data_IF_694479129876
#
_entry.id   IF_694479129876
#
_cell.length_a   1.000
_cell.length_b   1.000
_cell.length_c   1.000
_cell.angle_alpha   90.00
_cell.angle_beta   90.00
_cell.angle_gamma   90.00
#
_symmetry.space_group_name_H-M   'P 1'
#
loop_
_entity.id
_entity.type
_entity.pdbx_description
1 polymer ?
#
# COMPACT_ATOMS: atom_id res chain seq x y z
N UNK A 1 -3.65 4.60 -21.44
CA UNK A 1 -3.06 6.03 -21.42
C UNK A 1 -2.80 6.37 -23.30
N UNK A 2 -3.37 7.78 -23.03
CA UNK A 2 -3.06 8.01 -24.53
C UNK A 2 -2.11 8.63 -25.43
N UNK A 3 -1.22 8.33 -26.35
CA UNK A 3 0.18 8.38 -26.64
C UNK A 3 0.17 9.69 -26.86
N UNK A 4 -0.16 10.79 -26.77
CA UNK A 4 0.31 12.50 -26.87
C UNK A 4 0.88 12.26 -25.16
N UNK A 5 -0.05 11.57 -23.98
CA UNK A 5 0.59 11.54 -22.47
C UNK A 5 1.21 11.12 -22.02
N UNK A 6 1.68 10.17 -22.56
CA UNK A 6 2.83 9.27 -22.96
C UNK A 6 4.47 9.90 -23.51
N UNK A 7 4.48 10.21 -24.75
CA UNK A 7 5.30 11.80 -24.90
C UNK A 7 5.13 12.85 -24.53
N UNK A 8 4.48 13.26 -23.57
CA UNK A 8 4.34 14.53 -23.07
C UNK A 8 5.67 14.48 -21.77
N UNK A 9 6.66 13.26 -21.27
CA UNK A 9 7.71 13.28 -20.71
C UNK A 9 7.33 12.28 -20.15
N UNK A 10 8.91 11.82 -19.52
CA UNK A 10 8.65 10.81 -18.21
C UNK A 10 7.63 11.91 -16.54
N UNK A 11 7.22 11.22 -15.74
CA UNK A 11 6.38 11.57 -14.88
C UNK A 11 5.80 10.62 -13.62
N UNK A 12 4.98 10.63 -12.81
CA UNK A 12 4.69 9.84 -11.53
C UNK A 12 4.42 8.76 -12.32
N UNK A 13 3.66 8.57 -13.95
CA UNK A 13 3.26 7.07 -14.04
C UNK A 13 4.07 6.14 -15.59
N UNK A 14 4.77 6.91 -16.18
CA UNK A 14 5.18 7.08 -17.20
C UNK A 14 6.89 6.88 -16.98
N UNK A 15 7.67 5.91 -17.88
CA UNK A 15 9.18 5.99 -17.72
C UNK A 15 9.29 5.36 -18.94
N UNK A 16 10.96 5.38 -19.18
CA UNK A 16 10.92 6.04 -20.86
C UNK A 16 12.49 4.71 -20.57
N UNK A 17 12.52 3.90 -22.03
CA UNK A 17 14.39 3.43 -22.02
C UNK A 17 14.73 3.14 -23.39
N UNK A 18 15.27 3.80 -24.13
CA UNK A 18 15.73 3.62 -25.25
C UNK A 18 15.30 2.04 -26.17
N UNK A 19 15.85 0.81 -25.15
CA UNK A 19 15.52 -0.34 -25.22
C UNK A 19 15.64 -1.41 -24.07
N UNK A 20 15.25 -2.50 -24.22
CA UNK A 20 15.23 -3.22 -22.68
C UNK A 20 16.70 -3.40 -22.10
N UNK A 21 16.90 -2.92 -21.28
CA UNK A 21 18.34 -2.75 -20.43
C UNK A 21 18.92 -4.71 -20.05
N UNK A 22 20.20 -4.69 -20.88
CA UNK A 22 20.15 -6.68 -20.56
C UNK A 22 20.23 -6.61 -19.01
N UNK A 23 20.37 -5.50 -17.85
CA UNK A 23 19.82 -6.12 -16.33
C UNK A 23 18.73 -5.10 -16.41
N UNK A 24 17.72 -6.85 -16.53
CA UNK A 24 15.72 -5.90 -15.85
C UNK A 24 16.30 -5.43 -14.40
N UNK A 25 16.89 -5.50 -13.48
CA UNK A 25 17.08 -4.98 -12.20
C UNK A 25 16.63 -3.15 -12.36
N UNK A 26 17.14 -2.78 -13.63
CA UNK A 26 17.23 -0.98 -13.80
C UNK A 26 15.99 -0.81 -14.11
N UNK A 27 15.07 -1.31 -14.61
CA UNK A 27 13.44 -1.47 -14.84
C UNK A 27 12.55 -1.71 -13.73
N UNK A 28 13.15 -2.82 -13.31
CA UNK A 28 12.32 -4.10 -12.00
C UNK A 28 11.95 -3.21 -11.40
N UNK A 29 13.20 -1.96 -10.58
CA UNK A 29 12.30 -1.02 -9.42
C UNK A 29 11.32 -0.26 -9.78
N UNK A 30 11.79 0.26 -11.04
CA UNK A 30 9.87 1.20 -11.49
C UNK A 30 9.09 -0.16 -11.51
N UNK A 31 8.91 -1.21 -12.09
CA UNK A 31 7.69 -1.84 -12.04
C UNK A 31 7.04 -2.16 -10.74
N UNK A 32 8.22 -2.54 -9.50
CA UNK A 32 7.66 -2.65 -8.34
C UNK A 32 6.92 -1.65 -7.96
N UNK A 33 7.43 -0.18 -8.05
CA UNK A 33 7.31 0.38 -7.17
C UNK A 33 5.60 1.47 -7.99
N UNK A 34 5.43 1.33 -9.48
CA UNK A 34 4.46 1.53 -9.96
C UNK A 34 2.81 -0.05 -9.46
N UNK A 35 3.04 -1.13 -9.07
CA UNK A 35 2.34 -1.93 -8.23
C UNK A 35 2.40 -1.04 -7.06
N UNK A 36 2.80 -0.78 -6.56
CA UNK A 36 2.84 -0.39 -5.25
C UNK A 36 1.85 0.89 -4.94
N UNK A 37 2.08 1.32 -5.99
CA UNK A 37 1.16 3.10 -6.35
C UNK A 37 0.42 2.96 -6.89
N UNK A 38 -0.02 4.03 -8.02
CA UNK A 38 -1.16 4.23 -9.09
C UNK A 38 -0.80 3.31 -10.00
N UNK A 39 0.08 2.44 -10.38
CA UNK A 39 0.50 2.00 -11.70
C UNK A 39 1.35 3.09 -12.80
N UNK A 40 1.15 2.44 -13.68
CA UNK A 40 2.09 3.42 -15.00
C UNK A 40 2.72 2.54 -15.93
N UNK A 41 3.03 2.93 -17.24
CA UNK A 41 3.93 2.32 -17.92
C UNK A 41 5.81 2.43 -18.02
N UNK A 42 6.04 1.64 -19.21
CA UNK A 42 7.29 1.39 -19.37
C UNK A 42 7.31 1.86 -20.57
N UNK A 43 7.72 2.49 -21.40
CA UNK A 43 7.99 2.75 -22.84
C UNK A 43 9.47 2.17 -23.31
N UNK A 44 9.80 1.62 -24.04
CA UNK A 44 11.04 1.15 -24.40
C UNK A 44 10.61 1.90 -26.20
N UNK A 45 11.86 1.83 -26.45
CA UNK A 45 12.43 3.06 -28.30
C UNK A 45 11.75 4.15 -27.84
N UNK A 46 12.28 4.55 -26.55
CA UNK A 46 11.82 6.11 -26.51
C UNK A 46 13.52 6.57 -25.84
N UNK A 47 14.03 7.55 -25.85
CA UNK A 47 14.98 8.38 -25.62
C UNK A 47 14.67 8.50 -24.64
N UNK A 48 14.77 8.96 -22.77
CA UNK A 48 14.29 9.34 -21.52
C UNK A 48 14.80 11.18 -21.74
N UNK A 49 15.92 10.91 -22.53
CA UNK A 49 16.24 12.43 -22.33
C UNK A 49 15.73 13.72 -23.33
N UNK A 50 15.89 13.27 -24.39
CA UNK A 50 15.48 13.96 -26.09
C UNK A 50 14.09 14.15 -25.90
N UNK A 51 13.11 12.73 -25.41
CA UNK A 51 12.30 12.09 -26.06
C UNK A 51 12.14 11.89 -26.93
N UNK A 52 12.85 11.89 -28.39
CA UNK A 52 13.46 11.12 -29.37
C UNK A 52 12.19 9.60 -30.10
N UNK A 53 11.86 9.43 -30.18
CA UNK A 53 11.10 7.95 -30.97
C UNK A 53 12.50 7.48 -31.54
N UNK A 54 12.87 6.46 -30.82
CA UNK A 54 14.19 5.59 -31.56
C UNK A 54 13.74 4.30 -32.51
N UNK A 55 12.59 3.80 -31.67
CA UNK A 55 12.32 3.04 -32.38
C UNK A 55 12.87 1.58 -31.70
N UNK A 56 12.32 0.14 -32.10
CA UNK A 56 12.61 -1.02 -31.49
C UNK A 56 12.79 -1.55 -33.12
N UNK A 57 13.91 -2.57 -33.54
CA UNK A 57 13.77 -3.00 -34.72
C UNK A 57 13.11 -4.18 -35.01
N UNK A 58 11.76 -3.94 -35.93
CA UNK A 58 11.32 -5.26 -36.68
C UNK A 58 11.98 -6.81 -36.06
N UNK A 59 12.38 -6.51 -36.09
CA UNK A 59 12.91 -7.96 -36.04
C UNK A 59 12.96 -8.60 -34.79
N UNK A 60 13.07 -7.75 -34.24
CA UNK A 60 12.82 -8.30 -32.39
C UNK A 60 11.88 -7.84 -31.40
N UNK A 61 11.21 -7.27 -32.07
CA UNK A 61 10.02 -6.70 -31.29
C UNK A 61 9.33 -8.04 -30.80
N UNK A 62 8.82 -8.65 -31.28
CA UNK A 62 8.52 -10.03 -30.88
C UNK A 62 9.02 -11.08 -29.68
N UNK A 63 10.17 -11.24 -29.70
CA UNK A 63 11.38 -11.43 -28.86
C UNK A 63 11.73 -10.51 -27.91
N UNK A 64 11.76 -9.10 -27.69
CA UNK A 64 11.50 -8.67 -26.49
C UNK A 64 10.58 -8.16 -25.34
N UNK A 65 9.18 -8.30 -26.53
CA UNK A 65 7.76 -8.46 -25.74
C UNK A 65 8.04 -9.46 -24.75
N UNK A 66 8.36 -10.93 -25.44
CA UNK A 66 8.48 -12.01 -24.84
C UNK A 66 9.61 -11.96 -23.50
N UNK A 67 10.73 -10.93 -23.65
CA UNK A 67 12.08 -11.21 -23.01
C UNK A 67 11.19 -10.15 -21.56
N UNK A 68 10.38 -9.04 -22.20
CA UNK A 68 9.83 -7.95 -20.97
C UNK A 68 8.74 -8.65 -19.98
N UNK A 69 8.04 -9.43 -20.59
CA UNK A 69 7.02 -10.27 -20.20
C UNK A 69 7.33 -10.89 -18.85
N UNK A 70 8.21 -11.61 -19.50
CA UNK A 70 8.49 -12.82 -18.76
C UNK A 70 9.85 -12.07 -17.39
N UNK A 71 10.85 -11.45 -17.70
CA UNK A 71 11.33 -11.11 -16.19
C UNK A 71 10.64 -10.14 -16.19
N UNK A 72 9.75 -9.54 -15.77
CA UNK A 72 8.52 -9.06 -15.17
C UNK A 72 7.98 -10.34 -13.98
N UNK A 73 7.18 -10.57 -14.79
CA UNK A 73 6.23 -12.31 -13.86
C UNK A 73 7.51 -12.76 -12.85
N UNK A 74 8.71 -13.01 -13.44
CA UNK A 74 9.77 -13.98 -12.94
C UNK A 74 10.42 -12.97 -11.91
N UNK A 75 10.65 -11.77 -11.48
CA UNK A 75 11.06 -11.06 -11.04
C UNK A 75 10.21 -10.59 -9.61
N UNK A 76 9.33 -10.48 -10.14
CA UNK A 76 8.54 -9.28 -9.06
C UNK A 76 7.75 -10.68 -8.37
N UNK A 77 6.95 -10.27 -6.53
CA UNK A 77 6.26 -11.09 -5.56
C UNK A 77 5.89 -9.90 -5.09
N UNK A 78 4.52 -10.18 -4.63
CA UNK A 78 3.59 -10.90 -5.41
C UNK A 78 3.72 -10.76 -7.08
N UNK A 79 3.15 -11.82 -8.12
CA UNK A 79 3.80 -11.78 -9.53
C UNK A 79 2.94 -10.63 -10.14
N UNK A 80 3.59 -9.96 -10.84
CA UNK A 80 3.04 -8.56 -11.68
C UNK A 80 2.78 -9.65 -12.79
N UNK A 81 2.13 -9.49 -13.65
CA UNK A 81 1.65 -9.46 -15.14
C UNK A 81 1.13 -7.84 -15.92
N UNK A 82 2.36 -7.72 -16.88
CA UNK A 82 1.82 -6.63 -17.02
C UNK A 82 1.43 -6.62 -19.00
N UNK A 83 0.20 -5.37 -18.92
CA UNK A 83 -0.06 -5.57 -20.56
C UNK A 83 0.75 -5.25 -21.16
N UNK A 84 0.89 -6.11 -22.42
CA UNK A 84 2.37 -5.37 -23.63
C UNK A 84 1.76 -5.32 -24.72
N UNK A 85 1.88 -4.63 -24.95
CA UNK A 85 1.43 -3.80 -26.43
C UNK A 85 2.45 -2.67 -27.36
N UNK A 86 2.21 -2.99 -28.73
CA UNK A 86 2.54 -2.25 -29.46
C UNK A 86 2.12 -0.69 -30.05
N UNK A 87 2.71 -0.10 -30.38
CA UNK A 87 2.29 1.53 -31.07
C UNK A 87 3.65 2.03 -31.65
N UNK A 88 2.96 2.08 -33.10
CA UNK A 88 4.26 2.63 -33.99
C UNK A 88 3.47 4.58 -34.26
N UNK A 89 4.71 5.06 -34.11
CA UNK A 89 4.50 6.51 -34.52
C UNK A 89 5.63 6.68 -35.68
N UNK A 90 5.91 7.42 -36.53
CA UNK A 90 6.35 7.74 -37.86
C UNK A 90 7.27 6.85 -38.23
N UNK A 91 6.75 5.26 -38.63
CA UNK A 91 6.80 4.19 -39.06
C UNK A 91 7.90 3.56 -37.88
N UNK A 92 8.61 4.29 -36.62
CA UNK A 92 9.19 3.57 -35.47
C UNK A 92 8.54 2.89 -34.62
N UNK A 93 8.67 1.50 -34.35
CA UNK A 93 7.80 0.75 -33.49
C UNK A 93 7.98 0.97 -32.02
N UNK A 94 7.24 0.63 -31.14
CA UNK A 94 7.85 1.01 -29.80
C UNK A 94 7.13 -0.54 -29.03
N UNK A 95 7.23 -0.36 -28.01
CA UNK A 95 7.05 -1.05 -27.08
C UNK A 95 6.54 -0.42 -25.92
N UNK A 96 5.10 -0.52 -25.30
CA UNK A 96 4.75 -0.51 -24.24
C UNK A 96 4.71 -1.63 -22.99
N UNK A 97 5.13 -1.55 -22.01
CA UNK A 97 4.49 -2.17 -20.55
C UNK A 97 3.55 -1.58 -19.44
N UNK A 98 2.55 -1.60 -19.69
CA UNK A 98 1.80 -1.36 -18.96
C UNK A 98 1.50 -2.13 -17.57
N UNK A 99 1.47 -1.66 -16.41
CA UNK A 99 1.39 -1.92 -14.89
C UNK A 99 0.46 -1.36 -14.57
N UNK A 100 -0.56 -2.32 -13.95
CA UNK A 100 -1.79 -2.35 -12.97
C UNK A 100 -1.27 -1.29 -11.68
N UNK A 101 -2.09 -0.93 -11.06
CA UNK A 101 -1.85 -1.09 -9.54
C UNK A 101 -1.98 -2.17 -8.48
N UNK A 102 -1.31 -2.87 -7.83
CA UNK A 102 -1.43 -4.15 -7.44
C UNK A 102 -2.09 -4.10 -6.39
N UNK A 103 -3.25 -5.38 -6.03
CA UNK A 103 -4.32 -5.22 -5.12
C UNK A 103 -3.12 -5.74 -3.51
N UNK A 104 -2.22 -6.73 -4.01
CA UNK A 104 -1.26 -7.88 -2.94
C UNK A 104 -0.57 -6.37 -2.09
N UNK A 105 -0.52 -5.31 -1.62
CA UNK A 105 0.98 -4.54 -1.43
C UNK A 105 1.29 -5.37 -0.47
N UNK A 106 2.73 -5.03 0.10
CA UNK A 106 4.11 -4.68 -0.72
C UNK A 106 4.08 -5.51 -2.10
N UNK A 107 4.34 -5.22 -3.12
CA UNK A 107 5.00 -5.83 -4.18
C UNK A 107 6.51 -5.43 -3.96
N UNK A 108 7.46 -6.79 -4.26
CA UNK A 108 9.12 -6.30 -3.91
C UNK A 108 9.62 -7.43 -5.38
N UNK A 109 11.14 -6.59 -5.57
CA UNK A 109 11.74 -7.27 -6.52
C UNK A 109 12.07 -8.77 -5.49
N UNK A 110 11.90 -10.05 -5.94
CA UNK A 110 11.97 -11.22 -5.40
C UNK A 110 13.82 -11.79 -4.84
N UNK A 111 14.37 -11.59 -5.79
CA UNK A 111 15.78 -11.66 -5.33
C UNK A 111 16.35 -10.67 -4.56
N UNK A 112 15.87 -9.46 -4.24
CA UNK A 112 16.23 -8.49 -2.97
C UNK A 112 15.03 -8.68 -1.41
N UNK A 113 14.09 -9.57 -1.69
CA UNK A 113 13.36 -9.93 -0.43
C UNK A 113 12.45 -8.98 -0.36
N UNK A 114 11.37 -8.51 0.63
CA UNK A 114 10.70 -8.09 0.98
C UNK A 114 11.31 -6.75 1.26
N UNK A 115 12.31 -6.68 2.22
CA UNK A 115 12.81 -5.17 3.14
C UNK A 115 13.62 -4.56 2.41
N UNK A 116 14.56 -5.01 1.01
CA UNK A 116 15.62 -4.27 0.27
C UNK A 116 14.62 -4.27 -1.16
N UNK A 117 13.52 -5.17 -1.58
CA UNK A 117 13.47 -4.90 -3.20
C UNK A 117 11.72 -4.01 -3.14
N UNK A 118 11.37 -3.44 -1.80
CA UNK A 118 10.10 -2.79 -2.06
C UNK A 118 10.59 -1.42 -2.19
N UNK A 119 9.69 -0.95 -3.47
CA UNK A 119 9.94 0.53 -3.73
C UNK A 119 8.60 1.47 -4.01
N UNK A 120 8.81 2.60 -4.09
CA UNK A 120 7.43 3.73 -4.26
C UNK A 120 7.71 4.17 -5.36
N UNK A 121 6.75 5.04 -6.13
CA UNK A 121 7.37 6.32 -7.49
C UNK A 121 6.80 7.91 -6.31
N UNK A 122 8.27 8.64 -6.12
CA UNK A 122 8.00 9.54 -5.61
C UNK A 122 8.10 10.99 -6.51
N UNK A 123 6.85 10.95 -7.18
CA UNK A 123 7.06 12.63 -7.92
C UNK A 123 7.78 12.28 -9.32
N UNK A 124 7.23 11.03 -9.98
CA UNK A 124 9.15 10.62 -11.21
C UNK A 124 9.55 10.41 -10.78
N UNK A 125 10.16 9.82 -9.69
CA UNK A 125 11.59 9.18 -9.06
C UNK A 125 11.09 7.96 -8.71
N UNK A 126 11.96 6.76 -8.95
CA UNK A 126 11.53 5.68 -7.42
C UNK A 126 12.52 5.24 -6.62
N UNK A 127 12.42 5.35 -5.89
CA UNK A 127 12.47 5.20 -4.07
C UNK A 127 12.50 3.85 -3.61
N UNK A 128 13.13 3.94 -2.95
CA UNK A 128 12.92 2.62 -1.57
C UNK A 128 12.23 3.05 -0.75
N UNK A 129 11.12 2.13 -0.28
CA UNK A 129 10.11 2.01 0.72
C UNK A 129 11.06 1.67 1.89
N UNK A 130 10.88 2.48 2.79
CA UNK A 130 11.21 2.25 4.15
C UNK A 130 10.44 1.06 4.45
N UNK A 131 10.88 0.49 6.02
CA UNK A 131 10.48 -0.62 6.65
C UNK A 131 9.46 -0.53 7.13
N UNK A 132 8.85 1.00 7.96
CA UNK A 132 7.38 1.71 8.17
C UNK A 132 6.33 1.63 6.81
N UNK A 133 6.96 1.90 5.95
CA UNK A 133 5.70 1.97 4.80
C UNK A 133 5.98 0.92 4.10
N UNK A 134 6.64 -0.26 3.86
CA UNK A 134 6.26 -1.36 3.47
C UNK A 134 5.58 -2.13 4.28
N UNK A 135 5.70 -2.22 6.22
CA UNK A 135 4.88 -2.87 6.72
C UNK A 135 3.36 -2.39 6.40
N UNK A 136 3.18 -1.00 6.45
CA UNK A 136 1.84 -0.17 6.66
C UNK A 136 1.15 -0.35 5.01
N UNK A 137 2.03 -0.80 3.85
CA UNK A 137 1.29 -1.46 3.11
C UNK A 137 0.74 -2.78 2.74
N UNK A 138 1.52 -3.67 3.98
CA UNK A 138 1.29 -5.02 4.03
C UNK A 138 -0.32 -5.04 5.05
N UNK A 139 -0.22 -4.53 6.10
CA UNK A 139 -1.49 -4.21 6.74
C UNK A 139 -2.62 -3.25 6.12
N UNK A 140 -2.29 -2.51 5.18
CA UNK A 140 -3.61 -2.41 4.45
C UNK A 140 -4.17 -3.25 3.51
N UNK A 141 -3.38 -4.36 2.62
CA UNK A 141 -3.96 -5.40 1.70
C UNK A 141 -4.68 -6.08 2.52
N UNK A 142 -4.06 -6.68 3.93
CA UNK A 142 -4.87 -7.51 4.70
C UNK A 142 -6.13 -6.95 5.30
N UNK A 143 -6.79 -5.63 4.80
CA UNK A 143 -7.54 -5.19 5.60
C UNK A 143 -7.28 -5.31 7.09
N UNK A 144 -6.59 -5.23 7.37
CA UNK A 144 -6.22 -4.46 8.71
C UNK A 144 -5.27 -3.53 8.98
N UNK A 145 -5.58 -2.57 9.47
CA UNK A 145 -5.53 -1.49 10.00
C UNK A 145 -4.62 -1.79 11.61
N UNK A 146 -3.63 -0.48 11.62
CA UNK A 146 -2.99 -0.76 12.61
C UNK A 146 -3.11 -1.07 14.06
N UNK A 147 -4.38 -0.49 14.34
CA UNK A 147 -4.75 -0.59 15.55
C UNK A 147 -5.45 -2.13 15.40
N UNK A 148 -5.83 -2.98 14.93
CA UNK A 148 -6.37 -4.57 14.83
C UNK A 148 -5.11 -5.66 15.03
N UNK A 149 -3.50 -5.17 14.66
CA UNK A 149 -2.69 -5.95 14.87
C UNK A 149 -2.56 -6.51 16.46
N UNK A 150 -2.23 -7.33 16.59
CA UNK A 150 -2.12 -8.27 18.20
C UNK A 150 -0.99 -7.54 18.40
N UNK A 151 -0.61 -6.94 19.75
CA UNK A 151 0.19 -6.12 20.39
C UNK A 151 1.01 -7.48 21.21
N UNK A 152 2.07 -7.52 20.68
CA UNK A 152 2.78 -9.17 21.08
C UNK A 152 3.38 -8.55 22.50
N UNK A 153 3.53 -7.52 22.20
CA UNK A 153 4.65 -7.44 24.00
C UNK A 153 3.66 -6.86 25.25
N UNK A 154 2.24 -7.32 24.92
CA UNK A 154 1.52 -6.93 26.21
C UNK A 154 0.54 -8.13 26.13
N UNK A 155 0.11 -8.49 27.09
CA UNK A 155 -1.13 -9.90 27.66
C UNK A 155 -2.20 -9.10 28.04
N UNK A 156 -3.08 -9.67 28.02
CA UNK A 156 -4.32 -9.20 29.16
C UNK A 156 -5.24 -10.38 29.71
N UNK A 157 -5.81 -9.58 30.71
CA UNK A 157 -6.58 -11.17 31.90
C UNK A 157 -7.74 -10.51 31.82
N UNK A 158 -8.71 -11.65 31.84
CA UNK A 158 -9.84 -11.62 31.95
C UNK A 158 -10.55 -10.37 32.63
N UNK A 159 -9.93 -10.20 34.11
CA UNK A 159 -10.05 -8.68 34.60
C UNK A 159 -10.04 -7.88 33.93
N UNK A 160 -8.95 -7.34 33.34
CA UNK A 160 -8.57 -6.04 32.14
C UNK A 160 -9.95 -5.73 31.41
N UNK A 161 -10.04 -7.24 31.01
CA UNK A 161 -11.33 -6.90 29.64
C UNK A 161 -12.62 -6.71 30.72
N UNK A 162 -13.27 -7.31 31.29
CA UNK A 162 -13.92 -6.86 32.17
C UNK A 162 -14.53 -5.42 32.68
N UNK A 163 -12.79 -4.68 33.64
CA UNK A 163 -12.83 -3.02 33.68
C UNK A 163 -13.32 -2.23 32.69
N UNK A 164 -12.24 -2.69 31.34
CA UNK A 164 -12.34 -1.99 30.13
C UNK A 164 -14.03 -2.01 29.71
N UNK A 165 -14.77 -3.05 29.54
CA UNK A 165 -16.21 -2.97 29.19
C UNK A 165 -16.98 -2.70 30.62
N UNK A 166 -17.12 -2.30 31.73
CA UNK A 166 -17.20 -1.83 32.58
C UNK A 166 -17.47 -0.01 32.25
N UNK A 167 -15.86 1.02 32.19
CA UNK A 167 -15.36 1.75 31.79
C UNK A 167 -16.08 2.11 30.72
N UNK A 168 -16.42 1.88 29.31
CA UNK A 168 -16.67 1.97 28.44
C UNK A 168 -18.32 2.21 28.20
N UNK A 169 -18.83 1.25 29.14
CA UNK A 169 -20.32 1.90 29.47
C UNK A 169 -20.55 2.62 30.54
N UNK A 170 -19.49 3.13 31.54
CA UNK A 170 -20.26 4.33 32.54
C UNK A 170 -19.78 5.07 31.95
N UNK A 171 -18.61 5.51 30.61
CA UNK A 171 -18.76 6.51 29.48
C UNK A 171 -19.32 7.03 28.41
N UNK A 172 -20.09 5.63 28.26
CA UNK A 172 -21.28 5.76 27.50
C UNK A 172 -22.84 6.22 28.05
N UNK A 173 -22.85 6.15 29.22
CA UNK A 173 -23.92 6.50 30.06
C UNK A 173 -23.65 7.53 30.74
N UNK A 174 -22.21 8.23 30.79
CA UNK A 174 -22.09 10.02 31.47
C UNK A 174 -22.26 10.79 30.22
N UNK A 175 -22.02 10.04 29.44
CA UNK A 175 -22.07 11.24 27.78
C UNK A 175 -23.75 11.51 27.18
N UNK A 176 -24.40 10.72 27.23
CA UNK A 176 -25.90 10.65 27.18
C UNK A 176 -26.77 11.11 27.80
N UNK A 177 -26.79 12.37 26.69
CA UNK A 177 -28.13 13.37 26.52
C UNK A 177 -29.48 13.52 27.34
N UNK A 178 -30.00 12.30 27.75
CA UNK A 178 -31.25 12.19 27.79
C UNK A 178 -31.18 10.54 28.63
N UNK A 179 -32.57 10.81 29.99
CA UNK A 179 -32.52 9.22 29.93
C UNK A 179 -33.15 7.89 29.23
N UNK A 180 -33.88 8.52 28.31
CA UNK A 180 -33.56 7.38 26.81
C UNK A 180 -32.78 6.63 26.45
N UNK A 181 -31.49 7.83 26.38
CA UNK A 181 -30.28 7.20 25.71
C UNK A 181 -29.62 6.58 27.22
N UNK A 182 -29.77 7.15 27.90
CA UNK A 182 -29.14 5.94 29.04
C UNK A 182 -29.19 4.98 28.72
N UNK A 183 -30.86 4.63 29.29
CA UNK A 183 -31.36 3.54 28.92
C UNK A 183 -31.11 2.53 27.73
N UNK A 184 -30.67 2.78 26.60
CA UNK A 184 -30.43 2.68 25.10
C UNK A 184 -29.20 2.53 25.36
N UNK A 185 -27.82 2.21 26.52
CA UNK A 185 -27.11 1.95 26.21
C UNK A 185 -26.89 0.28 26.25
N UNK A 186 -26.19 -0.28 25.71
CA UNK A 186 -25.73 -1.89 25.67
C UNK A 186 -24.66 -2.26 26.26
N UNK A 187 -24.12 -3.36 26.52
CA UNK A 187 -23.30 -3.46 28.05
C UNK A 187 -22.32 -4.05 26.76
N UNK A 188 -21.14 -3.88 26.71
CA UNK A 188 -19.59 -4.04 26.02
C UNK A 188 -19.48 -5.09 26.82
N UNK A 189 -19.20 -6.31 26.02
CA UNK A 189 -19.00 -7.56 26.52
C UNK A 189 -17.65 -8.03 25.59
N UNK A 190 -16.82 -8.91 26.32
CA UNK A 190 -15.42 -9.40 25.46
C UNK A 190 -15.68 -9.67 24.02
N UNK A 191 -16.89 -10.29 23.65
CA UNK A 191 -17.49 -10.42 22.37
C UNK A 191 -17.31 -9.27 21.27
N UNK A 192 -18.22 -8.43 21.96
CA UNK A 192 -17.74 -6.83 21.38
C UNK A 192 -16.37 -6.35 21.34
N UNK A 193 -15.57 -6.20 22.17
CA UNK A 193 -14.45 -6.04 21.88
C UNK A 193 -13.44 -6.74 21.06
N UNK A 194 -13.61 -8.61 20.80
CA UNK A 194 -13.14 -9.40 19.67
C UNK A 194 -13.91 -8.69 18.10
N UNK A 195 -15.30 -8.59 18.44
CA UNK A 195 -16.05 -7.92 17.09
C UNK A 195 -15.56 -6.83 16.38
N UNK A 196 -14.88 -5.68 17.30
CA UNK A 196 -14.02 -4.49 17.10
C UNK A 196 -13.04 -4.73 17.17
N UNK A 197 -12.42 -5.54 16.40
CA UNK A 197 -10.90 -5.49 16.74
C UNK A 197 -9.95 -5.42 17.93
N UNK A 198 -10.47 -4.67 18.83
CA UNK A 198 -9.59 -4.58 20.14
C UNK A 198 -9.20 -5.41 20.82
N UNK A 199 -9.87 -6.91 21.01
CA UNK A 199 -8.86 -7.88 21.10
C UNK A 199 -9.12 -9.00 19.63
N UNK A 200 -8.30 -9.91 19.79
CA UNK A 200 -7.94 -10.88 18.56
C UNK A 200 -7.40 -12.58 19.33
N UNK A 201 -7.98 -13.29 18.85
CA UNK A 201 -7.81 -14.79 19.29
C UNK A 201 -6.31 -14.91 18.11
N UNK A 202 -5.16 -15.63 18.82
CA UNK A 202 -4.21 -16.06 18.71
C UNK A 202 -4.35 -17.41 17.90
N UNK A 203 -3.35 -17.75 17.63
CA UNK A 203 -3.08 -19.22 16.74
C UNK A 203 -3.46 -20.23 17.73
N UNK A 204 -2.61 -20.04 19.09
CA UNK A 204 -2.92 -20.89 20.07
C UNK A 204 -4.00 -20.87 21.24
N UNK A 205 -5.34 -19.96 20.18
CA UNK A 205 -6.46 -19.54 21.05
C UNK A 205 -6.62 -18.76 21.58
N UNK A 206 -5.52 -18.09 22.33
CA UNK A 206 -5.35 -17.13 23.31
C UNK A 206 -6.17 -15.79 23.14
N UNK A 207 -6.47 -14.97 23.55
CA UNK A 207 -7.04 -13.82 23.68
C UNK A 207 -6.06 -12.69 23.94
N UNK A 208 -5.80 -12.32 22.62
CA UNK A 208 -4.74 -11.17 22.87
C UNK A 208 -5.16 -9.56 22.37
N UNK A 209 -4.68 -8.41 23.45
CA UNK A 209 -5.20 -7.40 22.69
C UNK A 209 -4.37 -7.09 21.97
N UNK A 210 -5.21 -5.98 20.99
CA UNK A 210 -5.13 -5.41 19.70
C UNK A 210 -4.26 -3.92 20.17
N UNK A 211 -3.62 -3.12 19.39
CA UNK A 211 -2.29 -1.93 19.41
C UNK A 211 -3.89 -0.94 19.80
N UNK A 212 -4.70 -1.16 19.38
CA UNK A 212 -6.43 -0.05 19.48
C UNK A 212 -6.57 -0.77 20.64
N UNK A 213 -6.42 -1.79 21.71
CA UNK A 213 -6.83 -1.98 23.13
C UNK A 213 -5.43 -1.24 23.89
N UNK A 214 -4.64 -1.03 23.59
CA UNK A 214 -3.32 -0.72 24.37
C UNK A 214 -3.64 1.09 23.88
N UNK A 215 -3.76 1.59 23.13
CA UNK A 215 -4.71 2.97 22.43
C UNK A 215 -5.71 3.58 23.60
N UNK A 216 -6.47 2.97 23.67
CA UNK A 216 -8.06 3.26 24.11
C UNK A 216 -7.89 2.72 25.52
N UNK A 217 -6.98 2.16 26.17
CA UNK A 217 -6.15 1.95 27.91
C UNK A 217 -5.47 3.22 28.11
N UNK A 218 -5.16 4.04 27.06
CA UNK A 218 -3.68 5.03 27.41
C UNK A 218 -2.42 4.63 27.86
N UNK A 219 -2.14 3.90 27.62
CA UNK A 219 -0.77 2.89 28.09
C UNK A 219 0.54 3.72 27.12
N UNK A 220 1.53 3.75 28.10
CA UNK A 220 2.64 4.83 27.00
C UNK A 220 3.25 3.56 27.07
N UNK A 221 2.68 2.67 25.75
CA UNK A 221 3.32 1.68 25.23
C UNK A 221 3.77 1.75 23.75
N UNK A 222 3.53 3.01 23.40
CA UNK A 222 4.10 3.51 22.03
C UNK A 222 4.39 4.82 22.14
N UNK A 223 5.88 5.12 21.48
CA UNK A 223 6.03 6.37 21.39
C UNK A 223 5.31 7.23 20.01
N UNK A 224 3.70 7.02 20.38
CA UNK A 224 3.00 7.69 19.41
C UNK A 224 2.34 9.15 20.01
N UNK A 225 2.90 10.27 19.22
CA UNK A 225 1.83 11.48 19.34
C UNK A 225 0.48 11.37 19.00
N UNK A 226 -0.17 11.07 18.84
CA UNK A 226 -1.63 11.09 19.01
C UNK A 226 -2.19 12.42 19.32
N UNK A 227 -2.27 13.14 18.07
CA UNK A 227 -2.92 14.68 17.95
C UNK A 227 -4.45 14.16 17.69
N UNK A 228 -5.35 14.92 18.60
CA UNK A 228 -6.75 14.71 17.95
C UNK A 228 -7.00 16.24 17.62
N UNK A 229 -7.99 16.74 16.66
CA UNK A 229 -8.23 18.28 16.72
C UNK A 229 -9.99 18.11 16.69
N UNK A 230 -10.85 18.79 17.59
CA UNK A 230 -12.08 18.59 17.37
C UNK A 230 -12.68 19.74 16.53
N UNK A 231 -12.98 19.55 14.97
CA UNK A 231 -13.18 20.50 13.81
C UNK A 231 -14.94 20.62 14.40
N UNK A 232 -15.10 21.99 14.49
CA UNK A 232 -16.45 22.43 14.79
C UNK A 232 -17.29 22.51 13.26
N UNK A 233 -16.76 22.75 11.87
CA UNK A 233 -17.21 22.69 10.59
C UNK A 233 -16.14 22.05 9.97
N UNK A 234 -16.29 21.25 8.76
CA UNK A 234 -15.90 20.99 7.74
C UNK A 234 -16.28 21.85 6.64
N UNK A 235 -15.01 22.70 6.08
CA UNK A 235 -15.29 23.33 5.41
C UNK A 235 -14.51 24.77 5.39
N UNK A 236 -14.03 25.62 5.88
CA UNK A 236 -13.73 26.76 6.14
C UNK A 236 -12.38 26.77 7.01
N UNK A 237 -10.88 26.30 6.01
CA UNK A 237 -9.90 26.92 6.06
C UNK A 237 -9.87 28.26 5.78
N UNK A 238 -9.27 28.73 7.00
CA UNK A 238 -8.98 30.42 6.68
C UNK A 238 -7.36 30.55 6.21
N UNK A 239 -6.83 30.67 5.29
CA UNK A 239 -5.59 31.17 4.90
C UNK A 239 -5.19 32.12 5.80
#
# INVERSE_FOLDING_TARGET
MIIEEILAGESKNVEFKVQRPKDSSKYMKTVVAFSNGHGGCIVFGVDDTSLEVVGIPKEKVFSEIDAITTAISDSCEPVVIPDVYLQTIDDKTIIIAEISAGKQRPYYIKSMGIKEGTFIRVSGTTRHADRELAAEMYYEDEGRSYDKVICRDRTVSDEEIEELCRQMKEVAIANAKSEVQKEAVKDVTKNVLLSWGLLAEAEDGSIQPTNGYVFLRGEDYFLSQIQCGMFKEIGRAHV
#
